data_IF_925105332020
#
_entry.id   IF_925105332020
#
_cell.length_a   1.000
_cell.length_b   1.000
_cell.length_c   1.000
_cell.angle_alpha   90.00
_cell.angle_beta   90.00
_cell.angle_gamma   90.00
#
_symmetry.space_group_name_H-M   'P 1'
#
loop_
_entity.id
_entity.type
_entity.pdbx_description
1 polymer ?
#
# COMPACT_ATOMS: atom_id res chain seq x y z
N UNK A 1 17.28 -0.91 22.35
CA UNK A 1 15.98 -1.18 22.90
C UNK A 1 15.62 -0.07 23.99
N UNK A 2 16.32 0.35 25.16
CA UNK A 2 16.32 1.00 26.09
C UNK A 2 16.27 2.54 25.57
N UNK A 3 17.01 3.26 24.52
CA UNK A 3 16.99 4.82 24.31
C UNK A 3 15.83 4.84 23.23
N UNK A 4 14.57 3.49 22.91
CA UNK A 4 13.86 3.25 22.02
C UNK A 4 12.32 3.86 23.45
N UNK A 5 12.79 3.49 23.75
CA UNK A 5 11.11 2.95 25.08
C UNK A 5 11.59 4.44 25.81
N UNK A 6 12.77 5.35 26.10
CA UNK A 6 12.79 6.15 26.78
C UNK A 6 12.13 7.60 25.96
N UNK A 7 12.58 7.53 24.37
CA UNK A 7 12.26 8.26 23.16
C UNK A 7 10.51 8.05 23.22
N UNK A 8 10.44 6.89 23.50
CA UNK A 8 8.51 6.24 23.16
C UNK A 8 7.80 7.31 24.61
N UNK A 9 8.96 7.06 25.43
CA UNK A 9 7.84 7.37 27.19
C UNK A 9 7.96 9.08 27.23
N UNK A 10 9.09 9.91 26.89
CA UNK A 10 8.91 11.18 26.87
C UNK A 10 8.32 11.51 25.54
N UNK A 11 7.46 11.26 24.49
CA UNK A 11 6.83 11.38 23.63
C UNK A 11 5.42 10.71 24.08
N UNK A 12 5.06 10.13 24.61
CA UNK A 12 3.68 9.86 25.36
C UNK A 12 3.40 10.82 26.48
N UNK A 13 4.13 11.32 27.04
CA UNK A 13 4.39 12.37 28.63
C UNK A 13 4.12 13.81 27.95
N UNK A 14 4.94 13.62 26.98
CA UNK A 14 4.72 15.31 26.58
C UNK A 14 3.07 15.74 25.89
N UNK A 15 2.59 14.67 25.30
CA UNK A 15 0.95 14.45 24.54
C UNK A 15 0.03 14.17 26.18
N UNK A 16 0.38 13.25 26.87
CA UNK A 16 -0.82 13.39 27.89
C UNK A 16 -0.77 14.31 28.86
N UNK A 17 0.23 15.05 29.23
CA UNK A 17 0.13 16.61 29.85
C UNK A 17 -0.87 17.75 28.92
N UNK A 18 -1.07 17.67 28.02
CA UNK A 18 -2.18 18.34 27.22
C UNK A 18 -3.83 18.44 26.81
N UNK A 19 -3.97 16.81 27.50
CA UNK A 19 -5.50 16.63 27.21
C UNK A 19 -5.65 15.99 28.45
N UNK A 20 -6.98 16.16 29.33
CA UNK A 20 -7.52 15.63 29.79
C UNK A 20 -8.44 14.09 29.25
N UNK A 21 -7.48 13.30 28.32
CA UNK A 21 -8.39 12.58 27.76
C UNK A 21 -7.34 11.13 27.66
N UNK A 22 -8.01 10.08 28.44
CA UNK A 22 -7.75 8.63 28.49
C UNK A 22 -7.04 8.02 27.23
N UNK A 23 -7.03 8.66 25.84
CA UNK A 23 -7.01 8.30 25.00
C UNK A 23 -5.68 9.10 24.30
N UNK A 24 -4.46 7.84 24.09
CA UNK A 24 -3.65 7.89 23.10
C UNK A 24 -3.57 7.88 21.56
N UNK A 25 -3.76 9.44 21.00
CA UNK A 25 -3.60 9.35 19.54
C UNK A 25 -2.23 9.16 18.90
N UNK A 26 -2.13 8.24 18.18
CA UNK A 26 -1.19 7.45 17.23
C UNK A 26 -1.16 8.29 16.11
N UNK A 27 -0.21 8.82 15.94
CA UNK A 27 -0.14 9.94 14.27
C UNK A 27 0.87 8.67 13.34
N UNK A 28 0.34 8.64 12.48
CA UNK A 28 1.04 7.49 11.43
C UNK A 28 1.57 8.42 10.30
N UNK A 29 3.21 7.74 10.56
CA UNK A 29 3.95 8.69 9.49
C UNK A 29 3.76 8.69 8.67
N UNK A 30 3.97 10.58 8.04
CA UNK A 30 3.76 10.33 6.60
C UNK A 30 4.94 10.32 5.86
N UNK A 31 4.93 9.65 4.64
CA UNK A 31 5.72 8.99 4.26
C UNK A 31 6.46 10.40 3.29
N UNK A 32 7.21 10.00 2.97
CA UNK A 32 7.86 11.44 1.75
C UNK A 32 7.61 10.07 0.54
N UNK A 33 6.24 10.86 -0.51
CA UNK A 33 6.18 9.81 -2.02
C UNK A 33 7.43 10.18 -2.60
N UNK A 34 7.98 9.04 -3.62
CA UNK A 34 9.36 9.26 -3.87
C UNK A 34 9.51 8.48 -4.95
N UNK A 35 10.20 8.64 -6.13
CA UNK A 35 10.28 8.01 -7.32
C UNK A 35 10.92 7.24 -6.95
N UNK A 36 12.28 6.94 -5.97
CA UNK A 36 13.17 6.32 -5.50
C UNK A 36 12.11 4.43 -5.12
N UNK A 37 11.22 4.75 -4.82
CA UNK A 37 10.47 3.42 -4.47
C UNK A 37 10.44 2.69 -5.49
N UNK A 38 11.15 3.02 -6.65
CA UNK A 38 10.58 2.07 -8.21
C UNK A 38 12.50 1.68 -8.34
N UNK A 39 13.18 2.30 -7.44
CA UNK A 39 14.50 2.05 -7.40
C UNK A 39 14.85 0.55 -6.66
N UNK A 40 15.39 -0.93 -7.37
CA UNK A 40 15.88 -1.91 -6.02
C UNK A 40 16.89 -1.31 -5.05
N UNK A 41 16.73 -1.60 -3.64
CA UNK A 41 18.12 -1.31 -3.09
C UNK A 41 18.36 0.07 -2.48
N UNK A 42 17.78 1.21 -2.85
CA UNK A 42 16.88 2.68 -2.62
C UNK A 42 16.59 2.57 -1.16
N UNK A 43 17.15 3.57 -0.67
CA UNK A 43 16.44 4.09 0.91
C UNK A 43 15.15 3.82 1.24
N UNK A 44 14.68 4.29 0.52
CA UNK A 44 13.09 4.72 0.13
C UNK A 44 12.29 3.62 -0.17
N UNK A 45 12.98 2.70 -1.12
CA UNK A 45 12.46 1.35 -1.52
C UNK A 45 12.51 0.37 -0.45
N UNK A 46 13.74 0.73 0.53
CA UNK A 46 13.54 -0.46 1.15
C UNK A 46 12.45 -0.37 2.44
N UNK A 47 12.28 1.31 3.05
CA UNK A 47 11.12 1.70 3.79
C UNK A 47 9.32 1.16 2.82
N UNK A 48 9.37 1.69 1.74
CA UNK A 48 8.37 1.27 1.52
C UNK A 48 8.21 -0.18 1.18
N UNK A 49 8.60 -0.95 1.15
CA UNK A 49 8.49 -2.41 1.10
C UNK A 49 8.33 -3.19 2.37
N UNK A 50 8.89 -2.73 3.50
CA UNK A 50 8.54 -3.21 4.77
C UNK A 50 7.06 -2.83 4.69
N UNK A 51 6.36 -2.14 4.10
CA UNK A 51 4.85 -2.20 4.57
C UNK A 51 4.04 -2.56 3.46
N UNK A 52 4.96 -2.52 2.12
CA UNK A 52 3.95 -3.16 0.81
C UNK A 52 4.06 -4.99 0.71
N UNK A 53 5.35 -5.07 1.32
CA UNK A 53 5.10 -6.61 1.64
C UNK A 53 4.45 -7.46 2.56
N UNK A 54 3.49 -6.86 3.69
CA UNK A 54 2.65 -6.99 4.32
C UNK A 54 1.03 -7.10 3.65
N UNK A 55 1.09 -6.12 2.67
CA UNK A 55 -0.08 -6.58 2.03
C UNK A 55 -0.29 -7.83 1.48
N UNK A 56 -1.04 -8.74 2.00
CA UNK A 56 -1.90 -9.74 1.51
C UNK A 56 -1.96 -10.40 0.42
N UNK A 57 -1.39 -10.91 -0.70
CA UNK A 57 -1.70 -11.76 -2.04
C UNK A 57 -0.42 -11.81 -2.49
N UNK A 58 -0.50 -12.57 -3.82
CA UNK A 58 0.73 -12.96 -4.44
C UNK A 58 0.50 -12.18 -5.81
N UNK A 59 -0.44 -11.97 -6.02
CA UNK A 59 -0.76 -10.98 -7.08
C UNK A 59 -1.46 -9.67 -7.32
N UNK A 60 -1.52 -8.82 -8.31
CA UNK A 60 -2.19 -7.47 -7.99
C UNK A 60 -3.57 -7.66 -7.61
N UNK A 61 -4.46 -8.57 -8.25
CA UNK A 61 -5.70 -9.03 -7.93
C UNK A 61 -5.92 -9.12 -6.40
N UNK A 62 -5.01 -9.84 -5.90
CA UNK A 62 -4.91 -10.76 -4.03
C UNK A 62 -5.16 -9.82 -3.36
N UNK A 63 -4.03 -8.80 -3.85
CA UNK A 63 -3.62 -7.46 -3.06
C UNK A 63 -4.80 -6.36 -3.21
N UNK A 64 -5.59 -6.02 -4.21
CA UNK A 64 -6.35 -4.93 -4.48
C UNK A 64 -7.53 -5.78 -3.26
N UNK A 65 -8.00 -7.11 -3.60
CA UNK A 65 -9.01 -7.49 -2.78
C UNK A 65 -8.75 -7.25 -1.15
N UNK A 66 -7.23 -7.82 -0.47
CA UNK A 66 -6.81 -7.36 0.50
C UNK A 66 -7.14 -6.04 1.21
N UNK A 67 -6.48 -5.22 0.19
CA UNK A 67 -7.05 -3.74 0.75
C UNK A 67 -8.43 -3.26 0.78
N UNK A 68 -8.89 -3.80 -0.57
CA UNK A 68 -10.38 -3.68 -0.68
C UNK A 68 -11.33 -4.12 0.80
N UNK A 69 -11.03 -5.31 1.28
CA UNK A 69 -11.78 -5.89 2.20
C UNK A 69 -11.12 -4.85 3.69
N UNK A 70 -10.01 -4.61 3.33
CA UNK A 70 -9.32 -3.63 5.02
C UNK A 70 -10.36 -2.32 4.94
N UNK A 71 -10.50 -1.49 3.73
CA UNK A 71 -11.42 -0.66 3.94
C UNK A 71 -13.11 -0.92 4.23
N UNK A 72 -13.49 -1.94 3.42
CA UNK A 72 -14.89 -2.08 3.83
C UNK A 72 -15.11 -2.91 5.43
N UNK A 73 -13.68 -3.24 5.94
CA UNK A 73 -14.46 -4.00 7.25
C UNK A 73 -13.88 -3.04 8.49
N UNK A 74 -13.25 -1.92 7.98
CA UNK A 74 -13.65 -0.46 8.51
C UNK A 74 -15.13 0.44 8.83
N UNK A 75 -15.49 -0.34 8.06
CA UNK A 75 -16.90 0.86 7.74
C UNK A 75 -18.07 0.01 8.45
N UNK A 76 -17.45 -0.96 9.30
CA UNK A 76 -18.48 -2.11 9.85
C UNK A 76 -17.83 -2.07 11.35
N UNK A 77 -16.93 -1.25 11.57
CA UNK A 77 -16.17 -0.76 13.13
C UNK A 77 -15.15 -1.26 13.40
N UNK A 78 -14.28 -1.56 12.25
CA UNK A 78 -13.06 -1.71 12.18
C UNK A 78 -12.64 -3.61 13.37
N UNK A 79 -13.71 -4.34 13.02
CA UNK A 79 -13.44 -5.19 14.13
C UNK A 79 -12.89 -6.61 14.11
N UNK A 80 -12.50 -6.44 12.50
CA UNK A 80 -11.27 -7.59 12.30
C UNK A 80 -9.97 -7.53 13.52
N UNK A 81 -9.38 -8.77 14.04
CA UNK A 81 -8.21 -8.79 14.42
C UNK A 81 -7.38 -8.94 13.55
N UNK A 82 -6.83 -8.07 12.73
CA UNK A 82 -5.21 -7.78 12.12
C UNK A 82 -4.36 -7.52 12.78
N UNK A 83 -3.07 -8.40 12.64
CA UNK A 83 -1.62 -7.97 13.02
C UNK A 83 -1.52 -5.84 13.12
N UNK A 84 -1.00 -5.27 13.72
CA UNK A 84 -0.48 -3.80 13.71
C UNK A 84 0.51 -3.74 12.47
N UNK A 85 0.99 -4.42 12.20
CA UNK A 85 2.18 -4.71 11.01
C UNK A 85 1.39 -4.20 10.04
N UNK A 86 0.10 -5.61 9.59
CA UNK A 86 -0.74 -5.36 8.09
C UNK A 86 -1.69 -3.94 7.83
N UNK A 87 -2.21 -3.73 9.39
CA UNK A 87 -2.83 -2.60 9.37
C UNK A 87 -2.44 -1.04 9.17
N UNK A 88 -0.48 -1.18 9.38
CA UNK A 88 -0.03 -0.10 9.28
C UNK A 88 0.54 -0.10 7.68
N UNK A 89 1.00 -1.50 7.18
CA UNK A 89 1.19 -1.31 5.63
C UNK A 89 -0.23 -0.95 4.65
N UNK A 90 -1.67 -1.43 5.31
CA UNK A 90 -2.47 -0.96 4.72
C UNK A 90 -2.79 0.71 4.23
N UNK A 91 -2.57 0.84 5.88
CA UNK A 91 -3.22 2.71 5.63
C UNK A 91 -1.82 3.47 4.96
N UNK A 92 -0.58 2.71 4.91
CA UNK A 92 0.39 3.83 4.39
C UNK A 92 0.40 3.48 3.13
N UNK A 93 0.02 2.57 2.52
CA UNK A 93 0.24 2.20 0.86
C UNK A 93 -1.63 3.00 0.27
N UNK A 94 -2.86 3.27 1.19
CA UNK A 94 -3.35 3.54 0.88
C UNK A 94 -3.56 5.23 1.28
N UNK A 95 -2.42 6.04 2.05
CA UNK A 95 -2.38 7.25 1.91
C UNK A 95 -1.27 7.48 0.78
N UNK A 96 -0.36 6.76 0.55
CA UNK A 96 0.67 7.43 -0.24
C UNK A 96 -0.32 6.96 -1.83
N UNK A 97 -1.09 5.80 -2.24
CA UNK A 97 -2.59 5.82 -3.39
C UNK A 97 -2.52 7.16 -3.48
N UNK A 98 -3.16 7.84 -2.22
CA UNK A 98 -3.88 9.08 -1.94
C UNK A 98 -3.38 10.25 -2.78
N UNK A 99 -2.21 10.49 -1.62
CA UNK A 99 -1.31 11.28 -2.56
C UNK A 99 -0.67 11.64 -3.96
N UNK A 100 -0.38 10.50 -4.42
CA UNK A 100 -0.14 9.97 -6.02
C UNK A 100 -1.30 10.52 -6.66
N UNK A 101 -2.61 10.52 -6.33
CA UNK A 101 -3.54 10.79 -7.31
C UNK A 101 -3.91 12.42 -7.01
N UNK A 102 -4.01 12.87 -5.69
CA UNK A 102 -4.62 14.08 -5.07
C UNK A 102 -3.55 15.51 -5.25
N UNK A 103 -2.26 15.00 -5.32
CA UNK A 103 -1.32 15.71 -4.22
C UNK A 103 -0.28 16.52 -5.90
N UNK A 104 -0.39 15.67 -6.78
CA UNK A 104 0.71 15.76 -7.82
C UNK A 104 -0.36 15.90 -8.86
N UNK A 105 0.59 17.07 -10.04
CA UNK A 105 0.40 16.68 -11.45
C UNK A 105 -0.03 15.77 -12.15
N UNK A 106 -1.17 15.46 -13.15
CA UNK A 106 -0.57 14.16 -13.75
C UNK A 106 0.25 13.22 -14.72
N UNK A 107 1.22 13.87 -14.87
CA UNK A 107 2.72 13.63 -15.44
C UNK A 107 3.42 13.04 -14.16
N UNK A 108 3.39 13.68 -13.10
CA UNK A 108 4.33 13.20 -11.67
C UNK A 108 3.46 12.39 -11.16
N UNK A 109 2.33 12.06 -11.37
CA UNK A 109 1.56 11.13 -10.27
C UNK A 109 1.61 9.83 -11.51
N UNK A 110 1.98 10.17 -12.78
CA UNK A 110 2.17 8.74 -13.23
C UNK A 110 3.70 8.27 -13.05
N UNK A 111 4.54 8.95 -12.94
CA UNK A 111 5.62 8.61 -12.32
C UNK A 111 5.86 7.58 -11.22
N UNK A 112 4.87 8.50 -10.50
CA UNK A 112 5.34 8.10 -8.61
C UNK A 112 3.97 6.87 -8.64
N UNK A 113 3.12 6.49 -9.77
CA UNK A 113 2.01 5.27 -9.52
C UNK A 113 2.80 4.77 -9.71
N UNK A 114 3.85 4.46 -10.97
CA UNK A 114 4.74 3.55 -11.78
C UNK A 114 5.54 2.77 -10.41
N UNK A 115 6.50 3.63 -9.74
CA UNK A 115 7.16 3.47 -8.43
C UNK A 115 6.51 2.82 -7.77
N UNK A 116 5.33 3.46 -7.18
CA UNK A 116 4.36 2.68 -5.91
C UNK A 116 3.96 1.34 -6.18
N UNK A 117 3.47 0.88 -7.77
CA UNK A 117 3.12 -0.40 -8.24
C UNK A 117 4.27 -0.97 -8.40
N UNK A 118 5.61 -0.81 -9.09
CA UNK A 118 7.06 -1.56 -9.00
C UNK A 118 7.02 -2.14 -7.23
N UNK A 119 6.76 -0.87 -6.50
CA UNK A 119 7.10 -1.71 -4.99
C UNK A 119 6.00 -2.70 -4.35
N UNK A 120 4.60 -2.65 -4.96
CA UNK A 120 3.56 -3.33 -4.32
C UNK A 120 4.28 -4.98 -4.78
N UNK A 121 4.71 -4.83 -6.33
CA UNK A 121 5.06 -5.73 -7.10
C UNK A 121 6.13 -6.85 -7.12
N UNK A 122 6.62 -6.23 -5.82
CA UNK A 122 7.86 -6.44 -5.78
C UNK A 122 8.81 -6.09 -7.20
N UNK A 123 8.54 -5.24 -8.08
CA UNK A 123 9.43 -5.27 -8.97
C UNK A 123 10.18 -4.33 -9.39
N UNK A 124 11.09 -3.55 -10.57
CA UNK A 124 12.07 -2.83 -10.94
C UNK A 124 11.27 -2.00 -11.37
N UNK A 125 11.06 -0.38 -11.39
CA UNK A 125 10.70 0.87 -12.19
C UNK A 125 12.42 0.91 -13.21
N UNK A 126 11.96 0.65 -14.51
CA UNK A 126 12.66 1.35 -16.01
C UNK A 126 12.38 2.29 -16.06
N UNK A 127 12.69 3.15 -15.16
CA UNK A 127 12.66 4.96 -16.00
C UNK A 127 14.18 5.01 -16.59
N UNK A 128 13.91 4.79 -18.23
CA UNK A 128 15.11 5.10 -18.74
C UNK A 128 15.54 7.29 -18.56
N UNK A 129 16.42 7.41 -18.32
CA UNK A 129 17.04 8.40 -18.25
C UNK A 129 16.70 9.14 -19.70
N UNK A 130 16.28 10.25 -19.42
CA UNK A 130 16.08 10.70 -20.67
C UNK A 130 17.45 11.51 -21.65
N UNK A 131 18.56 11.21 -21.62
CA UNK A 131 19.65 10.84 -22.47
C UNK A 131 19.56 10.49 -24.11
N UNK A 132 18.77 11.53 -24.98
CA UNK A 132 18.97 11.61 -26.32
C UNK A 132 19.16 9.98 -27.12
N UNK A 133 19.21 9.31 -26.78
CA UNK A 133 19.32 7.92 -26.87
C UNK A 133 17.86 7.64 -28.13
N UNK A 134 18.05 6.53 -28.84
CA UNK A 134 16.73 6.34 -30.18
C UNK A 134 16.47 5.26 -29.41
N UNK A 135 16.86 4.57 -28.48
CA UNK A 135 16.23 3.72 -28.22
C UNK A 135 14.67 4.21 -26.86
N UNK A 136 14.18 4.01 -27.00
CA UNK A 136 12.75 4.42 -25.80
C UNK A 136 12.18 3.04 -25.68
N UNK A 137 12.79 2.61 -24.62
CA UNK A 137 12.02 1.10 -23.83
C UNK A 137 10.61 1.34 -23.43
N UNK A 138 9.61 0.93 -23.76
CA UNK A 138 8.14 1.20 -23.47
C UNK A 138 7.70 0.45 -21.87
N UNK A 139 8.87 -0.06 -21.51
CA UNK A 139 8.56 -0.86 -20.47
C UNK A 139 8.54 0.17 -19.35
N UNK A 140 7.77 0.30 -18.59
CA UNK A 140 7.36 1.09 -17.22
C UNK A 140 8.53 0.28 -16.01
N UNK A 141 7.72 -1.17 -15.91
CA UNK A 141 8.52 -1.66 -14.75
C UNK A 141 8.80 -3.41 -15.21
N UNK A 142 9.49 -4.14 -14.90
CA UNK A 142 9.62 -5.16 -14.89
C UNK A 142 9.12 -6.23 -13.40
N UNK A 143 8.52 -6.53 -13.30
CA UNK A 143 7.88 -7.49 -12.02
C UNK A 143 8.38 -8.69 -11.58
N UNK A 144 8.90 -8.83 -10.55
CA UNK A 144 9.61 -10.29 -9.39
C UNK A 144 9.44 -11.33 -10.77
N UNK A 145 9.22 -11.60 -11.52
CA UNK A 145 8.65 -13.31 -12.17
C UNK A 145 9.54 -12.89 -13.93
N UNK A 146 10.11 -11.56 -13.92
CA UNK A 146 10.80 -10.61 -14.76
C UNK A 146 9.87 -10.58 -16.17
N UNK A 147 8.72 -10.16 -16.14
CA UNK A 147 7.67 -10.11 -16.95
C UNK A 147 7.78 -8.21 -17.39
N UNK A 148 8.05 -7.56 -18.60
CA UNK A 148 7.58 -6.45 -18.83
C UNK A 148 6.13 -6.22 -19.07
N UNK A 149 6.25 -4.75 -18.15
CA UNK A 149 4.76 -4.41 -18.00
C UNK A 149 5.21 -2.39 -18.44
N UNK A 150 3.85 -2.21 -19.14
CA UNK A 150 3.82 -0.92 -18.96
C UNK A 150 2.44 -0.35 -18.42
N UNK A 151 2.34 0.63 -17.55
CA UNK A 151 1.41 1.29 -16.84
C UNK A 151 0.94 1.80 -17.33
N UNK A 152 -0.30 2.08 -17.32
CA UNK A 152 -1.51 3.51 -17.45
C UNK A 152 -2.19 3.62 -16.25
N UNK A 153 -2.09 4.71 -16.11
CA UNK A 153 -3.41 5.52 -14.93
C UNK A 153 -3.98 6.33 -15.07
N UNK A 154 -4.77 6.36 -15.74
CA UNK A 154 -6.19 7.57 -16.15
C UNK A 154 -7.76 7.47 -15.42
N UNK A 155 -8.09 9.17 -15.69
CA UNK A 155 -9.55 9.34 -15.32
C UNK A 155 -10.84 8.16 -16.41
N UNK A 156 -12.08 7.98 -15.93
CA UNK A 156 -13.27 7.41 -16.48
C UNK A 156 -12.98 8.41 -17.79
N UNK A 157 -13.47 9.65 -17.55
CA UNK A 157 -13.70 10.36 -18.11
C UNK A 157 -12.85 11.09 -19.44
N UNK A 158 -12.66 10.67 -20.74
CA UNK A 158 -12.01 11.21 -21.74
C UNK A 158 -12.17 9.92 -22.20
N UNK A 159 -11.32 10.72 -23.63
CA UNK A 159 -11.00 10.07 -24.85
C UNK A 159 -10.61 8.25 -24.91
N UNK A 160 -10.06 8.14 -23.40
CA UNK A 160 -9.12 7.13 -22.91
C UNK A 160 -8.51 5.62 -23.91
N UNK A 161 -8.18 6.63 -24.75
CA UNK A 161 -7.66 5.20 -25.78
C UNK A 161 -5.95 4.92 -25.21
N UNK A 162 -5.43 3.67 -25.19
CA UNK A 162 -4.19 3.38 -24.42
C UNK A 162 -3.75 3.03 -26.10
N UNK A 163 -2.39 4.16 -26.12
CA UNK A 163 -1.77 4.22 -27.59
C UNK A 163 -0.01 4.12 -26.83
N UNK A 164 0.42 4.16 -27.94
CA UNK A 164 2.07 4.02 -27.91
C UNK A 164 2.62 3.85 -29.50
N UNK A 165 3.95 4.07 -28.96
CA UNK A 165 4.90 3.96 -30.30
C UNK A 165 4.54 2.18 -31.27
N UNK A 166 4.23 1.87 -32.27
CA UNK A 166 3.93 0.65 -32.71
C UNK A 166 5.85 0.20 -33.14
N UNK A 167 6.57 1.17 -33.40
CA UNK A 167 7.72 1.01 -33.55
C UNK A 167 8.98 0.42 -32.19
N UNK A 168 8.65 1.10 -31.44
CA UNK A 168 8.52 0.94 -29.79
C UNK A 168 8.46 -0.06 -29.21
N UNK A 169 7.91 -0.36 -28.98
CA UNK A 169 6.55 -1.63 -28.26
C UNK A 169 6.73 -3.08 -29.27
N UNK A 170 6.88 -2.96 -30.30
CA UNK A 170 7.58 -3.88 -31.23
C UNK A 170 8.86 -4.32 -30.79
N UNK A 171 10.09 -3.51 -31.11
CA UNK A 171 11.17 -3.80 -30.52
C UNK A 171 11.54 -4.08 -29.13
N UNK A 172 11.00 -3.06 -28.04
CA UNK A 172 11.01 -3.91 -26.42
C UNK A 172 10.25 -5.37 -26.53
N UNK A 173 8.81 -6.05 -27.13
CA UNK A 173 8.61 -7.09 -27.11
C UNK A 173 9.69 -8.20 -27.83
N UNK A 174 10.38 -7.74 -28.73
CA UNK A 174 11.49 -8.60 -29.25
C UNK A 174 12.87 -8.58 -28.58
N UNK A 175 12.89 -7.88 -28.37
CA UNK A 175 14.06 -7.99 -27.05
C UNK A 175 14.16 -8.49 -25.67
N UNK A 176 12.57 -8.61 -25.32
CA UNK A 176 12.59 -9.07 -24.19
C UNK A 176 11.98 -11.04 -24.41
N UNK A 177 12.03 -11.33 -25.31
CA UNK A 177 11.28 -12.64 -26.18
C UNK A 177 9.97 -12.80 -25.72
N UNK A 178 9.19 -12.37 -25.31
CA UNK A 178 7.64 -12.38 -24.23
C UNK A 178 6.90 -11.35 -24.41
N UNK A 179 5.61 -11.36 -24.40
CA UNK A 179 4.84 -9.88 -24.55
C UNK A 179 5.12 -9.22 -23.69
N UNK A 180 4.34 -7.64 -24.16
CA UNK A 180 4.48 -6.89 -22.92
C UNK A 180 2.80 -7.26 -22.00
N UNK A 181 2.81 -6.97 -20.63
CA UNK A 181 1.97 -6.80 -20.00
C UNK A 181 1.54 -5.61 -19.99
N UNK A 182 0.24 -5.53 -19.95
CA UNK A 182 -0.46 -3.59 -19.76
C UNK A 182 -1.02 -3.59 -18.23
N UNK A 183 -0.62 -3.18 -17.57
CA UNK A 183 -1.07 -2.71 -16.32
C UNK A 183 -1.78 -1.30 -16.27
N UNK A 184 -3.66 -1.53 -16.14
CA UNK A 184 -4.69 -0.22 -16.54
C UNK A 184 -4.96 0.38 -15.27
N UNK A 185 -4.79 1.41 -14.69
CA UNK A 185 -5.61 1.51 -13.58
C UNK A 185 -6.78 2.94 -13.92
N UNK A 186 -8.25 2.53 -14.18
CA UNK A 186 -8.88 3.52 -14.47
C UNK A 186 -9.69 4.15 -13.17
N UNK A 187 -9.78 5.45 -12.73
CA UNK A 187 -10.10 5.49 -11.61
C UNK A 187 -11.01 6.69 -11.89
N UNK A 188 -12.28 6.02 -11.01
CA UNK A 188 -13.97 6.67 -11.07
C UNK A 188 -14.30 7.46 -10.58
N UNK A 189 -14.69 8.75 -10.99
CA UNK A 189 -15.32 9.86 -10.26
C UNK A 189 -16.77 9.65 -9.91
N UNK A 190 -17.46 10.55 -9.08
CA UNK A 190 -18.43 10.68 -8.48
C UNK A 190 -19.21 11.38 -9.89
N UNK A 191 -18.14 12.77 -9.61
CA UNK A 191 -18.30 13.70 -10.85
C UNK A 191 -17.13 14.29 -11.51
N UNK A 192 -17.85 15.06 -12.71
CA UNK A 192 -16.45 15.02 -13.43
C UNK A 192 -15.19 15.83 -12.73
N UNK A 193 -15.75 16.75 -11.44
CA UNK A 193 -14.79 17.56 -10.84
C UNK A 193 -14.16 16.47 -9.33
N UNK A 194 -15.27 16.09 -9.29
CA UNK A 194 -15.00 14.79 -7.73
C UNK A 194 -13.88 14.05 -7.59
N UNK A 195 -13.90 13.39 -6.05
CA UNK A 195 -12.78 12.87 -5.64
C UNK A 195 -13.20 11.31 -6.02
N UNK A 196 -12.48 10.62 -6.30
CA UNK A 196 -11.88 9.31 -6.83
C UNK A 196 -12.25 8.24 -5.99
N UNK A 197 -13.88 7.97 -6.47
CA UNK A 197 -13.93 6.72 -5.43
C UNK A 197 -13.39 5.29 -5.98
N UNK A 198 -13.79 5.17 -6.30
CA UNK A 198 -12.88 3.55 -6.92
C UNK A 198 -11.92 4.23 -8.02
N UNK A 199 -11.08 2.54 -7.97
CA UNK A 199 -9.91 2.50 -9.09
C UNK A 199 -10.56 1.08 -9.92
N UNK A 200 -10.63 0.91 -10.92
CA UNK A 200 -10.33 -0.05 -11.87
C UNK A 200 -9.05 -0.99 -12.06
N UNK A 201 -8.91 -1.72 -12.01
CA UNK A 201 -7.70 -2.53 -12.26
C UNK A 201 -7.67 -3.59 -13.48
N UNK A 202 -6.93 -3.32 -14.87
CA UNK A 202 -7.27 -4.39 -16.00
C UNK A 202 -5.86 -4.51 -16.17
N UNK A 203 -5.46 -6.52 -16.68
CA UNK A 203 -4.31 -6.70 -16.96
C UNK A 203 -4.63 -7.63 -18.65
N UNK A 204 -3.76 -6.91 -18.87
CA UNK A 204 -3.88 -8.03 -20.52
C UNK A 204 -2.72 -8.21 -21.42
N UNK A 205 -2.08 -8.56 -22.14
CA UNK A 205 -0.91 -8.76 -22.55
C UNK A 205 -1.11 -8.39 -24.46
N UNK A 206 0.23 -7.71 -24.42
CA UNK A 206 0.20 -7.10 -26.10
C UNK A 206 1.56 -7.97 -26.56
N UNK A 207 1.27 -9.12 -27.61
CA UNK A 207 2.27 -9.48 -28.48
C UNK A 207 2.62 -8.80 -29.75
N UNK A 208 3.79 -9.58 -30.24
CA UNK A 208 3.92 -9.24 -31.60
C UNK A 208 3.68 -10.47 -32.92
N UNK A 209 2.94 -10.65 -33.64
CA UNK A 209 2.30 -11.76 -34.38
C UNK A 209 3.71 -11.97 -35.26
N UNK A 210 4.22 -10.24 -36.05
CA UNK A 210 5.22 -10.47 -36.69
C UNK A 210 6.54 -11.31 -36.41
N UNK A 211 6.83 -11.34 -34.92
CA UNK A 211 8.01 -11.79 -34.30
C UNK A 211 7.57 -13.18 -33.71
N UNK A 212 6.32 -13.62 -34.06
CA UNK A 212 6.10 -15.14 -33.13
C UNK A 212 5.37 -14.94 -31.91
N UNK A 213 5.40 -13.86 -31.05
CA UNK A 213 5.13 -13.89 -29.85
C UNK A 213 3.51 -13.29 -29.88
N UNK A 214 2.93 -14.13 -29.28
CA UNK A 214 1.49 -14.55 -29.01
C UNK A 214 0.78 -13.17 -27.68
N UNK A 215 0.12 -12.35 -27.59
CA UNK A 215 -0.73 -11.90 -26.70
C UNK A 215 -2.25 -11.71 -26.91
N UNK A 216 -3.32 -11.06 -26.11
CA UNK A 216 -4.39 -11.02 -26.12
C UNK A 216 -4.90 -9.77 -27.16
N UNK A 217 -3.69 -8.69 -27.04
CA UNK A 217 -4.00 -7.89 -28.58
C UNK A 217 -2.66 -8.09 -29.40
N UNK A 218 -2.75 -7.04 -30.10
CA UNK A 218 -1.28 -7.21 -31.29
C UNK A 218 -0.53 -5.85 -31.19
N UNK A 219 0.31 -5.67 -31.41
CA UNK A 219 1.04 -4.29 -31.33
C UNK A 219 0.59 -3.31 -32.33
N UNK A 220 -0.38 -4.04 -32.98
CA UNK A 220 -0.92 -2.99 -34.51
C UNK A 220 -2.16 -2.27 -33.88
N UNK A 221 -2.41 -2.89 -32.44
CA UNK A 221 -3.47 -2.52 -32.07
C UNK A 221 -3.56 -1.64 -31.20
N UNK A 222 -2.44 -1.32 -30.33
CA UNK A 222 -1.67 -0.55 -29.90
C UNK A 222 -1.28 1.35 -30.48
N UNK A 223 -0.62 0.34 -31.56
CA UNK A 223 0.21 1.54 -33.00
C UNK A 223 -0.48 2.44 -33.64
N UNK A 224 -1.90 1.51 -33.52
CA UNK A 224 -3.30 2.15 -34.39
C UNK A 224 -3.17 3.82 -34.24
N UNK A 225 -3.78 4.28 -35.46
CA UNK A 225 -4.15 5.86 -35.03
C UNK A 225 -4.94 6.35 -33.65
N UNK A 226 -5.97 5.24 -33.33
CA UNK A 226 -6.90 5.05 -32.66
C UNK A 226 -7.08 4.48 -30.98
N UNK A 227 -5.85 3.92 -31.09
CA UNK A 227 -5.48 2.77 -30.05
C UNK A 227 -6.67 1.53 -29.55
N UNK A 228 -5.82 1.08 -28.50
CA UNK A 228 -6.85 0.22 -27.78
C UNK A 228 -8.13 1.07 -26.91
N UNK A 229 -9.15 1.02 -27.44
CA UNK A 229 -9.89 1.49 -26.97
C UNK A 229 -10.57 1.07 -25.00
N UNK A 230 -11.24 2.11 -24.13
CA UNK A 230 -12.04 1.58 -23.01
C UNK A 230 -12.73 0.19 -22.88
N UNK A 231 -13.41 0.38 -23.91
CA UNK A 231 -14.71 -0.67 -24.39
C UNK A 231 -14.33 -1.71 -24.98
N UNK A 232 -12.97 -1.92 -24.97
CA UNK A 232 -12.05 -2.73 -25.62
C UNK A 232 -11.62 -3.88 -24.43
N UNK A 233 -10.91 -3.13 -23.61
CA UNK A 233 -10.07 -3.30 -21.84
C UNK A 233 -11.16 -3.56 -20.95
N UNK A 234 -11.96 -2.71 -20.99
CA UNK A 234 -13.33 -2.93 -19.74
C UNK A 234 -13.58 -3.92 -19.69
N UNK A 235 -13.19 -5.11 -20.50
CA UNK A 235 -13.70 -6.61 -20.63
C UNK A 235 -13.95 -7.32 -19.09
N UNK A 236 -14.80 -8.63 -18.36
CA UNK A 236 -14.74 -8.71 -17.22
C UNK A 236 -12.98 -9.89 -17.13
N UNK A 237 -12.74 -10.53 -18.68
CA UNK A 237 -11.48 -11.33 -18.63
C UNK A 237 -10.31 -10.73 -18.54
N UNK A 238 -10.48 -8.86 -18.32
CA UNK A 238 -9.43 -8.26 -18.54
C UNK A 238 -9.32 -7.70 -17.18
N UNK A 239 -10.36 -7.17 -16.17
CA UNK A 239 -10.90 -6.83 -15.21
C UNK A 239 -9.86 -8.01 -13.38
N UNK A 240 -9.08 -7.23 -13.03
CA UNK A 240 -8.39 -8.23 -12.04
C UNK A 240 -8.56 -7.54 -10.56
N UNK A 241 -9.57 -5.91 -10.71
CA UNK A 241 -9.60 -5.84 -8.88
C UNK A 241 -10.36 -4.18 -9.05
N UNK A 242 -11.51 -4.26 -8.40
CA UNK A 242 -11.70 -2.96 -7.65
C UNK A 242 -11.08 -2.52 -6.81
N UNK A 243 -10.35 -1.31 -6.31
CA UNK A 243 -9.90 -0.50 -5.15
C UNK A 243 -10.77 0.34 -4.84
N UNK A 244 -11.89 -0.15 -3.81
CA UNK A 244 -12.77 1.02 -3.38
C UNK A 244 -11.77 1.74 -2.83
N UNK A 245 -12.02 3.43 -3.14
CA UNK A 245 -10.82 4.24 -2.81
C UNK A 245 -11.36 5.24 -1.60
N UNK A 246 -12.90 5.58 -1.38
CA UNK A 246 -13.78 6.56 -0.86
C UNK A 246 -12.89 7.86 -1.13
N UNK A 247 -13.65 8.58 -0.42
CA UNK A 247 -12.44 10.57 -0.29
C UNK A 247 -11.91 10.29 0.34
N UNK A 248 -10.94 11.53 0.05
CA UNK A 248 -9.41 11.51 1.07
C UNK A 248 -10.11 11.64 2.73
N UNK A 249 -11.20 12.22 2.48
CA UNK A 249 -11.91 12.65 4.14
C UNK A 249 -12.24 10.53 4.73
N UNK A 250 -12.31 9.87 3.88
CA UNK A 250 -12.84 8.42 4.30
C UNK A 250 -11.76 7.82 4.57
N UNK A 251 -10.89 7.89 3.87
CA UNK A 251 -9.40 7.56 4.37
C UNK A 251 -8.57 7.83 5.84
N UNK A 252 -8.67 9.24 5.82
CA UNK A 252 -8.20 9.59 6.78
C UNK A 252 -9.21 9.23 8.27
N UNK A 253 -10.51 9.20 8.31
CA UNK A 253 -11.44 8.41 9.10
C UNK A 253 -10.87 7.09 9.05
N UNK A 254 -10.54 6.50 8.51
CA UNK A 254 -10.67 4.92 8.66
C UNK A 254 -9.12 4.85 9.07
N UNK A 255 -8.43 5.58 9.00
CA UNK A 255 -6.70 5.76 9.51
C UNK A 255 -7.25 6.52 10.49
N UNK A 256 -7.72 7.48 11.10
CA UNK A 256 -8.17 7.62 12.37
C UNK A 256 -8.63 6.72 13.47
N UNK A 257 -9.78 5.57 13.14
CA UNK A 257 -10.52 4.73 13.93
C UNK A 257 -9.27 3.69 14.35
N UNK A 258 -8.71 3.41 12.98
CA UNK A 258 -7.47 2.39 13.49
C UNK A 258 -6.23 2.77 14.49
N UNK A 259 -5.91 4.18 14.52
CA UNK A 259 -5.18 4.16 14.59
C UNK A 259 -5.44 4.64 16.47
N UNK A 260 -6.93 5.17 16.61
CA UNK A 260 -7.41 5.30 18.18
C UNK A 260 -7.32 3.83 18.97
N UNK A 261 -7.71 2.76 17.83
CA UNK A 261 -8.01 1.41 18.18
C UNK A 261 -6.58 1.20 19.01
N UNK A 262 -5.35 0.90 17.98
CA UNK A 262 -4.05 0.66 18.27
C UNK A 262 -3.31 1.69 19.74
N UNK A 263 -4.00 2.98 19.33
CA UNK A 263 -3.75 3.72 20.87
C UNK A 263 -4.20 3.18 21.86
N UNK A 264 -5.69 2.44 21.99
CA UNK A 264 -6.14 1.69 23.18
C UNK A 264 -5.68 0.38 24.23
N UNK A 265 -5.38 0.01 22.78
CA UNK A 265 -4.66 -1.32 22.97
C UNK A 265 -3.13 -1.46 23.78
N UNK A 266 -2.49 -0.78 22.91
CA UNK A 266 -1.24 0.61 23.59
C UNK A 266 -1.02 0.67 25.20
N UNK A 267 -2.42 1.48 25.26
CA UNK A 267 -2.32 2.07 26.50
C UNK A 267 -2.61 0.76 27.47
N UNK A 268 -3.25 -0.21 27.22
CA UNK A 268 -4.02 -1.36 28.29
C UNK A 268 -2.65 -2.06 28.47
N UNK A 269 -1.23 -2.35 27.03
CA UNK A 269 -0.27 -3.08 27.50
C UNK A 269 0.50 -2.03 28.46
N UNK A 270 0.43 -1.08 28.25
CA UNK A 270 0.94 0.07 29.48
C UNK A 270 0.66 -0.11 30.62
N UNK A 271 -0.72 0.00 31.17
CA UNK A 271 -1.32 -0.47 32.15
C UNK A 271 -0.74 -1.55 33.16
N UNK A 272 -0.55 -2.77 32.03
CA UNK A 272 -0.64 -3.92 32.67
C UNK A 272 0.71 -4.43 33.07
N UNK A 273 2.21 -3.68 32.36
CA UNK A 273 3.13 -3.50 32.43
C UNK A 273 3.66 -3.10 33.82
N UNK A 274 2.57 -1.85 34.21
CA UNK A 274 2.85 -0.89 35.33
C UNK A 274 2.42 -2.09 36.44
N UNK A 275 1.16 -2.56 36.39
CA UNK A 275 0.95 -3.22 37.17
C UNK A 275 1.17 -4.77 38.02
N UNK A 276 2.11 -5.35 36.33
CA UNK A 276 3.18 -6.38 36.97
C UNK A 276 4.19 -5.62 37.53
N UNK A 277 4.79 -4.90 37.27
CA UNK A 277 5.82 -4.01 38.34
C UNK A 277 6.04 -3.69 39.29
N UNK A 278 4.52 -3.24 39.59
CA UNK A 278 4.12 -2.99 40.85
C UNK A 278 4.00 -4.23 41.86
N UNK A 279 3.36 -5.07 41.43
CA UNK A 279 3.32 -6.77 41.44
C UNK A 279 4.60 -7.45 42.19
N UNK A 280 5.50 -7.66 40.98
CA UNK A 280 7.19 -8.15 41.34
C UNK A 280 7.97 -7.30 42.37
N UNK A 281 6.91 -6.01 41.90
CA UNK A 281 8.28 -5.35 43.36
C UNK A 281 7.55 -5.35 44.95
N UNK A 282 6.28 -5.73 44.66
CA UNK A 282 5.77 -6.07 45.98
C UNK A 282 5.96 -7.64 46.71
N UNK A 283 6.28 -8.49 45.70
CA UNK A 283 6.81 -9.86 45.88
C UNK A 283 8.24 -10.12 46.43
N UNK A 284 9.47 -9.27 45.76
CA UNK A 284 10.64 -9.18 46.25
C UNK A 284 10.70 -8.29 47.98
N UNK A 285 10.06 -7.47 48.10
CA UNK A 285 10.08 -6.68 49.31
C UNK A 285 9.52 -7.25 50.47
N UNK A 286 8.89 -8.92 50.25
CA UNK A 286 8.55 -9.43 51.23
C UNK A 286 7.38 -9.12 51.83
N UNK A 287 6.43 -8.30 51.35
CA UNK A 287 5.21 -7.76 51.49
C UNK A 287 4.44 -9.09 52.25
N UNK A 288 3.82 -9.01 53.52
CA UNK A 288 2.60 -9.98 54.07
C UNK A 288 1.85 -10.31 52.73
N UNK A 289 1.32 -9.74 51.82
CA UNK A 289 0.98 -10.37 50.73
C UNK A 289 1.44 -10.70 49.39
N UNK A 290 2.53 -11.14 49.39
CA UNK A 290 3.53 -11.42 48.57
C UNK A 290 3.37 -12.55 47.79
N UNK A 291 2.72 -13.57 48.60
CA UNK A 291 1.53 -15.11 47.78
C UNK A 291 0.82 -14.25 46.73
N UNK A 292 -0.20 -13.48 47.26
CA UNK A 292 -1.21 -12.60 46.13
C UNK A 292 -0.58 -12.09 45.49
N UNK A 293 0.17 -11.03 45.27
CA UNK A 293 0.97 -10.24 44.67
C UNK A 293 2.09 -11.03 43.49
N UNK A 294 2.26 -12.31 43.80
CA UNK A 294 2.86 -13.24 43.01
C UNK A 294 2.10 -13.65 42.06
N UNK A 295 0.45 -13.80 42.56
CA UNK A 295 -0.36 -14.24 41.34
C UNK A 295 -1.14 -13.44 40.36
N UNK A 296 -1.31 -12.05 41.39
CA UNK A 296 -1.36 -10.91 40.17
C UNK A 296 -0.13 -10.86 39.08
N UNK A 297 0.88 -10.72 39.42
CA UNK A 297 1.48 -10.51 38.85
C UNK A 297 1.91 -11.93 37.57
N UNK A 298 1.50 -13.19 38.46
CA UNK A 298 1.42 -14.01 37.04
C UNK A 298 0.47 -13.90 36.10
N UNK A 299 -0.91 -13.58 36.66
CA UNK A 299 -2.28 -13.19 35.83
C UNK A 299 -2.45 -12.25 35.17
N UNK A 300 -1.21 -11.22 35.52
CA UNK A 300 -0.67 -9.58 34.72
C UNK A 300 0.23 -10.23 33.55
N UNK A 301 0.54 -11.13 33.42
CA UNK A 301 2.07 -11.51 32.26
C UNK A 301 1.09 -12.38 31.30
N UNK A 302 0.47 -12.72 31.88
CA UNK A 302 -0.58 -13.73 30.78
C UNK A 302 -1.52 -12.39 30.34
N UNK A 303 -1.99 -11.87 30.52
CA UNK A 303 -2.81 -10.47 30.29
C UNK A 303 -2.05 -9.92 29.02
N UNK A 304 -0.75 -9.53 29.63
CA UNK A 304 0.28 -8.67 28.82
C UNK A 304 0.48 -9.65 27.39
N UNK A 305 1.02 -10.89 27.63
CA UNK A 305 1.01 -11.90 26.40
C UNK A 305 0.02 -11.90 25.83
N UNK A 306 -1.10 -12.19 26.08
CA UNK A 306 -2.81 -12.33 25.46
C UNK A 306 -2.49 -10.54 24.25
N UNK A 307 -2.24 -9.23 25.07
CA UNK A 307 -2.47 -8.54 24.84
C UNK A 307 -1.21 -8.50 23.74
N UNK A 308 -0.11 -9.06 23.72
CA UNK A 308 1.01 -8.62 22.19
C UNK A 308 0.36 -9.64 21.61
N UNK A 309 -0.16 -10.41 22.01
CA UNK A 309 -0.52 -11.46 20.75
C UNK A 309 -1.93 -11.02 19.82
N UNK A 310 -2.57 -10.10 19.98
CA UNK A 310 -3.30 -9.15 19.87
C UNK A 310 -2.45 -8.07 18.53
N UNK A 311 -1.06 -8.05 19.11
CA UNK A 311 -0.32 -6.52 17.93
C UNK A 311 0.34 -7.51 17.11
N UNK A 312 0.55 -8.96 17.50
CA UNK A 312 1.24 -9.63 16.21
C UNK A 312 0.60 -10.11 14.89
#
# INVERSE_FOLDING_TARGET
MKLIMENWKRYLVEEAEQENSESVVLKIPKFRISEQWGTPGSHDRKIIEMFTSKIHGKTLGEKISSLNSFVTECDAGCAAAKDVSEILANLIFLDALASVIYDFNPMTGGFLFESLMSALLGGQSKQVPTSGGIDQDVTDIIDHNGRPMSLKFFFKTGSGYIKGSYNNLRRSIAANGQPMIYLVGIKNRAHKDGEVLSIDFYEFSVGSKGDGIKGDFNVSDIGSYNGLSRGQIANRRYHIGTLGFGSRKEIQQIAANYTERLGSIMLNIYKQIDELSLNVNQYFLNSPEAKESALKAQANAAALKQGTEELA
#
